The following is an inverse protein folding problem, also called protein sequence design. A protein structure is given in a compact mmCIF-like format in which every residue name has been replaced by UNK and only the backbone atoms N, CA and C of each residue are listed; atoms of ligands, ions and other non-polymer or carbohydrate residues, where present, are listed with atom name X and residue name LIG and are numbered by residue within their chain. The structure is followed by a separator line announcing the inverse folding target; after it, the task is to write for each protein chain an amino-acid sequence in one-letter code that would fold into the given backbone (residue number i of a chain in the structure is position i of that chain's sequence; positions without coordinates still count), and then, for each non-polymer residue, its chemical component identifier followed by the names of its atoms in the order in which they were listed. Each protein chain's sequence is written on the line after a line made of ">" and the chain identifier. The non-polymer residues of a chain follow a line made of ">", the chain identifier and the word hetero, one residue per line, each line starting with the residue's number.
data_IF_083495828378
#
_entry.id   IF_083495828378
#
_cell.length_a   1.000
_cell.length_b   1.000
_cell.length_c   1.000
_cell.angle_alpha   90.00
_cell.angle_beta   90.00
_cell.angle_gamma   90.00
#
_symmetry.space_group_name_H-M   'P 1'
#
loop_
_entity.id
_entity.type
_entity.pdbx_description
1 polymer ?
#
# COMPACT_ATOMS: atom_id res chain seq x y z
N UNK A 1 -23.86 32.80 13.80
CA UNK A 1 -24.45 31.98 14.03
C UNK A 1 -23.48 30.82 14.57
N UNK A 2 -22.40 30.91 15.39
CA UNK A 2 -21.51 30.29 16.04
C UNK A 2 -20.89 29.94 16.97
N UNK A 3 -21.44 28.50 17.60
CA UNK A 3 -21.17 28.09 18.72
C UNK A 3 -22.50 26.74 19.11
N UNK A 4 -22.29 25.79 18.55
CA UNK A 4 -22.71 24.03 19.30
C UNK A 4 -22.21 23.31 18.41
N UNK A 5 -20.79 23.12 17.98
CA UNK A 5 -20.92 21.42 17.59
C UNK A 5 -19.20 21.06 18.49
N UNK A 6 -18.96 20.98 19.36
CA UNK A 6 -17.66 20.48 19.86
C UNK A 6 -18.21 19.77 21.31
N UNK A 7 -18.63 18.30 21.46
CA UNK A 7 -18.71 17.38 22.82
C UNK A 7 -19.07 16.22 22.73
N UNK A 8 -18.45 15.50 21.62
CA UNK A 8 -18.68 13.75 21.31
C UNK A 8 -17.32 13.32 21.21
N UNK A 9 -16.42 13.39 21.88
CA UNK A 9 -15.46 12.45 21.95
C UNK A 9 -14.86 12.08 23.05
N UNK A 10 -14.90 11.87 24.08
CA UNK A 10 -14.62 11.27 24.86
C UNK A 10 -14.88 9.97 25.82
N UNK A 11 -14.14 8.72 26.17
CA UNK A 11 -14.59 7.27 26.66
C UNK A 11 -14.28 6.21 25.89
N UNK A 12 -13.69 5.93 25.54
CA UNK A 12 -13.16 4.58 25.77
C UNK A 12 -11.96 4.29 25.45
N UNK A 13 -11.09 4.10 26.99
CA UNK A 13 -10.32 3.65 27.44
C UNK A 13 -10.26 2.97 28.53
N UNK A 14 -9.71 1.89 28.75
CA UNK A 14 -9.47 0.90 29.59
C UNK A 14 -9.65 -0.44 29.27
N UNK A 15 -9.28 -1.20 28.31
CA UNK A 15 -9.32 -2.87 28.40
C UNK A 15 -8.16 -3.03 28.84
N UNK A 16 -6.84 -3.45 29.40
CA UNK A 16 -5.35 -3.38 29.21
C UNK A 16 -5.60 -4.93 29.89
N UNK A 17 -5.73 -5.67 28.93
CA UNK A 17 -5.38 -7.94 29.36
C UNK A 17 -3.86 -7.23 29.50
N UNK A 18 -3.45 -7.96 30.08
CA UNK A 18 -1.90 -8.61 30.25
C UNK A 18 -1.86 -9.29 29.77
N UNK A 19 -1.23 -9.26 28.77
CA UNK A 19 -0.63 -10.49 27.77
C UNK A 19 0.36 -11.44 28.17
N UNK A 20 0.86 -12.41 28.27
CA UNK A 20 1.95 -13.13 28.63
C UNK A 20 3.54 -13.11 28.26
N UNK A 21 4.23 -12.62 29.01
CA UNK A 21 5.73 -12.23 28.95
C UNK A 21 5.89 -13.64 28.09
N UNK A 22 5.86 -13.69 26.62
CA UNK A 22 7.04 -14.53 26.08
C UNK A 22 7.75 -14.27 25.94
N UNK A 23 8.68 -14.84 26.64
CA UNK A 23 10.25 -14.66 26.49
C UNK A 23 10.77 -15.38 25.54
N UNK A 24 10.90 -14.49 24.41
CA UNK A 24 11.45 -14.63 23.02
C UNK A 24 12.68 -15.22 23.37
N UNK A 25 13.51 -15.98 23.24
CA UNK A 25 14.87 -16.47 23.47
C UNK A 25 15.63 -15.56 22.08
N UNK A 26 16.12 -14.34 22.61
CA UNK A 26 16.83 -14.04 21.78
C UNK A 26 18.14 -14.25 21.17
N UNK A 27 18.78 -15.68 21.49
CA UNK A 27 20.08 -15.62 20.91
C UNK A 27 20.62 -16.80 19.16
N UNK A 28 19.10 -16.21 19.12
CA UNK A 28 18.92 -17.29 17.40
C UNK A 28 19.31 -16.48 16.60
N UNK A 29 18.62 -14.41 16.69
CA UNK A 29 18.55 -13.95 15.18
C UNK A 29 19.57 -13.00 14.66
N UNK A 30 20.44 -13.80 16.19
CA UNK A 30 21.65 -13.01 15.19
C UNK A 30 22.83 -14.19 14.44
N UNK A 31 22.39 -15.45 14.61
CA UNK A 31 22.49 -16.29 13.52
C UNK A 31 22.04 -16.56 12.30
N UNK A 32 20.85 -16.39 12.32
CA UNK A 32 20.02 -16.48 11.42
C UNK A 32 20.06 -15.56 9.82
N UNK A 33 20.41 -14.35 10.29
CA UNK A 33 20.73 -12.99 10.02
C UNK A 33 21.98 -13.39 9.28
N UNK A 34 23.08 -14.10 10.09
CA UNK A 34 24.16 -14.30 8.99
C UNK A 34 24.56 -15.09 8.02
N UNK A 35 23.42 -15.89 8.05
CA UNK A 35 23.22 -16.47 7.06
C UNK A 35 22.39 -16.13 5.67
N UNK A 36 21.63 -15.11 5.97
CA UNK A 36 20.80 -13.84 4.46
C UNK A 36 21.70 -13.07 4.16
N UNK A 37 21.56 -13.05 2.26
CA UNK A 37 22.00 -12.39 1.80
C UNK A 37 21.24 -11.08 2.09
N UNK A 38 21.71 -9.60 1.38
CA UNK A 38 20.79 -8.61 1.43
C UNK A 38 20.31 -8.17 -0.46
N UNK A 39 19.26 -7.67 -0.48
CA UNK A 39 18.92 -7.61 -2.08
C UNK A 39 17.79 -6.67 -1.99
N UNK A 40 18.37 -5.80 -2.88
CA UNK A 40 16.79 -5.17 -3.16
C UNK A 40 16.20 -4.86 -4.62
N UNK A 41 15.46 -4.76 -4.95
CA UNK A 41 14.57 -5.36 -6.15
C UNK A 41 13.90 -3.72 -6.68
N UNK A 42 14.09 -2.57 -6.04
CA UNK A 42 13.89 -1.24 -6.50
C UNK A 42 15.00 0.27 -6.19
N UNK A 43 16.22 -0.77 -5.79
CA UNK A 43 17.50 0.52 -5.97
C UNK A 43 17.67 0.76 -7.07
N UNK A 44 17.68 -0.03 -8.14
CA UNK A 44 17.64 0.25 -9.54
C UNK A 44 16.98 1.29 -9.88
N UNK A 45 16.83 2.64 -10.49
CA UNK A 45 16.87 3.11 -11.34
C UNK A 45 15.74 2.56 -12.91
N UNK A 46 14.60 2.22 -13.03
CA UNK A 46 13.77 1.92 -14.18
C UNK A 46 13.07 2.80 -14.56
N UNK A 47 13.59 3.57 -16.24
CA UNK A 47 12.90 4.86 -16.46
C UNK A 47 11.35 4.69 -16.35
N UNK A 48 10.71 3.49 -16.58
CA UNK A 48 9.36 3.13 -16.73
C UNK A 48 8.63 3.17 -15.65
N UNK A 49 9.11 2.94 -14.61
CA UNK A 49 8.48 2.76 -13.18
C UNK A 49 8.55 3.93 -12.34
N UNK A 50 7.63 4.60 -11.60
CA UNK A 50 7.91 5.44 -10.51
C UNK A 50 9.08 5.35 -9.76
N UNK A 51 9.92 6.44 -9.11
CA UNK A 51 10.30 6.77 -8.10
C UNK A 51 9.89 5.89 -6.97
N UNK A 52 10.98 4.98 -6.16
CA UNK A 52 10.46 4.42 -4.72
C UNK A 52 11.39 4.36 -4.00
N UNK A 53 11.49 4.48 -2.91
CA UNK A 53 12.41 4.24 -1.53
C UNK A 53 12.88 3.02 -1.74
N UNK A 54 14.80 3.17 -1.59
CA UNK A 54 15.11 1.49 -1.97
C UNK A 54 14.35 0.31 -0.89
N UNK A 55 13.64 -0.57 -0.90
CA UNK A 55 13.51 -1.68 -0.10
C UNK A 55 14.82 -2.50 -0.22
N UNK A 56 15.10 -2.92 1.36
CA UNK A 56 16.01 -4.57 1.34
C UNK A 56 15.51 -5.21 2.11
N UNK A 57 15.43 -6.64 1.04
CA UNK A 57 14.83 -7.79 1.66
C UNK A 57 16.15 -8.77 2.06
N UNK A 58 16.35 -9.90 2.73
CA UNK A 58 17.29 -10.59 3.32
C UNK A 58 16.86 -11.94 2.95
N UNK A 59 16.59 -12.27 2.13
CA UNK A 59 16.30 -13.93 1.84
C UNK A 59 17.39 -14.67 2.54
N UNK A 60 16.80 -15.78 3.11
CA UNK A 60 17.78 -17.14 3.09
C UNK A 60 18.73 -17.97 1.90
N UNK A 61 19.41 -18.77 2.15
CA UNK A 61 20.19 -19.38 1.57
C UNK A 61 18.86 -20.74 0.41
N UNK A 62 18.96 -20.73 -0.61
CA UNK A 62 17.78 -21.71 -1.18
C UNK A 62 16.09 -21.47 -1.19
N UNK A 63 16.59 -20.06 -0.64
CA UNK A 63 14.81 -19.56 -0.28
C UNK A 63 14.64 -18.62 -1.99
N UNK A 64 13.97 -19.22 -2.53
CA UNK A 64 13.11 -18.46 -3.74
C UNK A 64 12.53 -17.12 -3.57
N UNK A 65 12.98 -16.17 -4.45
CA UNK A 65 12.07 -14.97 -4.27
C UNK A 65 11.43 -14.35 -5.78
N UNK A 66 10.33 -13.93 -5.38
CA UNK A 66 9.62 -13.76 -6.64
C UNK A 66 10.24 -12.30 -7.11
N UNK A 67 9.91 -11.57 -8.29
CA UNK A 67 9.94 -10.30 -8.63
C UNK A 67 9.04 -10.01 -10.34
N UNK A 68 8.47 -8.69 -9.90
CA UNK A 68 8.40 -8.16 -10.82
C UNK A 68 8.62 -7.87 -12.12
N UNK A 69 7.78 -8.03 -13.27
CA UNK A 69 8.12 -7.77 -14.73
C UNK A 69 8.99 -5.95 -14.68
N UNK A 70 9.96 -6.51 -15.67
CA UNK A 70 10.98 -5.08 -16.16
C UNK A 70 11.75 -4.39 -14.55
N UNK A 71 11.68 -5.10 -13.41
CA UNK A 71 12.53 -4.62 -12.04
C UNK A 71 13.95 -5.22 -12.04
N UNK A 72 14.58 -4.80 -12.40
CA UNK A 72 16.20 -4.97 -12.14
C UNK A 72 16.27 -5.22 -10.34
N UNK A 73 17.26 -5.90 -10.09
CA UNK A 73 17.71 -6.18 -8.68
C UNK A 73 19.16 -5.83 -8.10
N UNK A 74 19.37 -5.51 -7.09
CA UNK A 74 20.87 -5.00 -6.68
C UNK A 74 21.15 -5.90 -5.52
N UNK A 75 22.45 -6.61 -5.69
CA UNK A 75 22.74 -7.09 -4.55
C UNK A 75 24.01 -6.49 -3.87
N UNK A 76 23.21 -6.31 -2.46
CA UNK A 76 24.05 -6.01 -1.38
C UNK A 76 25.40 -7.08 -0.61
N UNK A 77 25.05 -8.03 -0.20
CA UNK A 77 25.87 -9.17 0.32
C UNK A 77 25.19 -10.87 -0.05
N UNK A 78 26.32 -11.63 -0.05
CA UNK A 78 25.59 -12.96 -0.54
C UNK A 78 24.61 -13.64 1.06
N UNK A 79 24.59 -14.93 0.40
CA UNK A 79 24.13 -15.41 1.51
C UNK A 79 25.19 -16.29 2.03
N UNK A 80 25.25 -17.21 3.27
CA UNK A 80 26.35 -18.06 3.49
C UNK A 80 25.39 -19.27 3.46
N UNK A 81 26.37 -20.35 2.71
CA UNK A 81 25.61 -21.63 3.05
C UNK A 81 26.47 -22.26 4.30
N UNK A 82 25.53 -23.62 4.11
CA UNK A 82 26.12 -24.16 5.90
C UNK A 82 27.42 -24.74 5.84
N UNK A 83 28.26 -25.05 5.07
CA UNK A 83 29.41 -24.70 4.78
C UNK A 83 30.20 -23.97 4.91
N UNK A 84 29.30 -22.59 5.42
CA UNK A 84 30.59 -21.48 5.40
C UNK A 84 31.18 -20.69 4.11
N UNK A 85 30.60 -21.19 3.26
CA UNK A 85 30.59 -20.80 1.90
C UNK A 85 30.04 -19.33 1.12
N UNK A 86 30.39 -18.33 0.35
CA UNK A 86 29.37 -17.53 -0.02
C UNK A 86 28.20 -18.64 -1.08
N UNK A 87 27.03 -18.30 -1.21
CA UNK A 87 26.04 -18.95 -2.04
C UNK A 87 26.47 -18.22 -3.54
N UNK A 88 25.88 -18.86 -4.22
CA UNK A 88 25.71 -18.23 -5.75
C UNK A 88 24.53 -18.24 -5.95
N UNK A 89 24.53 -16.52 -6.74
CA UNK A 89 23.11 -15.94 -7.20
C UNK A 89 22.85 -16.54 -8.71
N UNK A 90 21.61 -17.55 -8.28
CA UNK A 90 20.98 -17.87 -9.36
C UNK A 90 19.46 -17.47 -10.19
N UNK A 91 19.45 -16.89 -11.31
CA UNK A 91 18.58 -16.32 -11.91
C UNK A 91 17.28 -17.70 -12.53
N UNK A 92 16.19 -17.09 -12.36
CA UNK A 92 15.24 -18.17 -13.11
C UNK A 92 14.58 -17.35 -14.06
N UNK A 93 13.95 -17.85 -15.49
CA UNK A 93 12.91 -17.40 -16.28
C UNK A 93 11.51 -17.28 -15.66
N UNK A 94 10.99 -18.02 -14.57
CA UNK A 94 9.78 -18.22 -14.54
C UNK A 94 9.93 -17.91 -12.69
N UNK A 95 8.68 -17.38 -12.54
CA UNK A 95 8.23 -17.23 -11.29
C UNK A 95 8.54 -18.65 -10.56
N UNK A 96 8.60 -18.22 -9.09
CA UNK A 96 8.56 -20.08 -8.24
C UNK A 96 9.89 -20.57 -8.68
N UNK A 97 11.08 -20.02 -9.66
CA UNK A 97 12.18 -20.82 -9.41
C UNK A 97 12.11 -22.17 -9.35
N UNK A 98 10.75 -22.21 -10.21
CA UNK A 98 10.51 -23.73 -11.06
C UNK A 98 11.85 -24.08 -12.33
N UNK A 99 12.10 -25.40 -12.22
CA UNK A 99 13.44 -26.11 -12.93
C UNK A 99 14.82 -24.93 -12.78
N UNK A 100 15.69 -25.47 -14.23
CA UNK A 100 17.14 -25.57 -13.79
C UNK A 100 17.37 -23.36 -13.72
N UNK A 101 18.23 -23.27 -13.20
CA UNK A 101 18.37 -21.82 -12.93
C UNK A 101 19.10 -21.23 -14.27
N UNK A 102 18.63 -20.19 -15.15
CA UNK A 102 18.47 -19.81 -16.61
C UNK A 102 20.44 -19.02 -16.63
N UNK A 103 20.91 -18.66 -15.30
CA UNK A 103 22.00 -18.01 -15.33
C UNK A 103 22.23 -18.52 -13.38
N UNK A 104 23.53 -18.91 -13.42
CA UNK A 104 23.94 -19.27 -11.99
C UNK A 104 25.53 -18.43 -12.04
N UNK A 105 25.57 -17.05 -11.16
CA UNK A 105 26.77 -16.46 -11.41
C UNK A 105 27.74 -16.26 -9.78
N UNK A 106 28.76 -16.69 -9.99
CA UNK A 106 29.30 -16.06 -8.01
C UNK A 106 29.20 -14.65 -8.00
N UNK A 107 28.83 -14.16 -6.64
CA UNK A 107 28.28 -13.02 -6.42
C UNK A 107 30.35 -12.42 -5.99
N UNK A 108 31.05 -11.97 -7.06
CA UNK A 108 32.25 -10.88 -6.94
C UNK A 108 31.91 -9.83 -6.57
N UNK A 109 32.98 -8.98 -6.70
CA UNK A 109 32.97 -7.33 -6.16
C UNK A 109 32.47 -6.80 -7.43
N UNK A 110 32.53 -7.18 -8.20
CA UNK A 110 31.72 -6.70 -9.87
C UNK A 110 30.31 -7.20 -9.66
N UNK A 111 29.38 -8.07 -8.98
CA UNK A 111 28.04 -8.59 -9.03
C UNK A 111 27.57 -7.58 -8.32
N UNK A 112 28.48 -7.12 -7.03
CA UNK A 112 27.91 -6.34 -6.04
C UNK A 112 27.98 -5.30 -5.91
N UNK A 113 26.62 -4.45 -5.76
CA UNK A 113 26.22 -3.06 -6.12
C UNK A 113 26.04 -2.77 -7.57
N UNK A 114 26.25 -3.72 -8.39
CA UNK A 114 25.50 -3.83 -9.78
C UNK A 114 24.21 -4.41 -9.97
N UNK A 115 23.13 -3.61 -11.43
CA UNK A 115 22.18 -3.54 -11.31
C UNK A 115 21.78 -4.60 -12.02
N UNK A 116 21.24 -5.56 -11.73
CA UNK A 116 20.90 -6.81 -12.40
C UNK A 116 20.13 -7.09 -13.05
N UNK A 117 19.73 -6.76 -14.94
CA UNK A 117 18.30 -6.88 -15.34
C UNK A 117 17.98 -7.77 -15.47
N UNK A 118 16.90 -8.43 -15.33
CA UNK A 118 16.15 -10.05 -15.36
C UNK A 118 15.67 -10.52 -17.00
N UNK A 119 15.69 -11.35 -17.24
CA UNK A 119 15.45 -12.17 -18.73
C UNK A 119 13.83 -11.33 -18.68
N UNK A 120 13.84 -10.20 -19.43
CA UNK A 120 13.28 -9.70 -20.11
C UNK A 120 11.76 -9.76 -20.78
N UNK A 121 11.33 -10.90 -20.60
CA UNK A 121 9.81 -11.91 -21.35
C UNK A 121 8.85 -12.22 -20.21
N UNK A 122 8.85 -11.41 -18.64
CA UNK A 122 8.17 -12.39 -17.52
C UNK A 122 8.41 -11.84 -16.46
N UNK A 123 7.28 -11.88 -15.31
CA UNK A 123 8.14 -12.03 -14.09
C UNK A 123 9.30 -13.58 -13.76
N UNK A 124 9.84 -12.98 -13.45
CA UNK A 124 11.21 -14.11 -13.07
C UNK A 124 11.43 -14.41 -11.52
N UNK A 125 12.24 -14.95 -10.71
CA UNK A 125 12.55 -14.99 -9.80
C UNK A 125 13.93 -15.44 -9.18
N UNK A 126 14.64 -15.68 -8.45
CA UNK A 126 16.08 -15.31 -8.16
C UNK A 126 16.04 -16.07 -6.59
N UNK A 127 17.25 -16.49 -6.51
CA UNK A 127 17.37 -17.15 -4.90
C UNK A 127 19.00 -17.33 -4.75
N UNK A 128 19.53 -17.09 -3.18
CA UNK A 128 20.89 -17.77 -3.21
C UNK A 128 21.22 -19.03 -3.50
N UNK A 129 21.85 -20.04 -4.03
CA UNK A 129 22.08 -20.64 -4.58
C UNK A 129 23.34 -21.77 -3.63
N UNK A 130 23.41 -22.86 -2.76
CA UNK A 130 24.20 -23.41 -2.14
C UNK A 130 24.26 -24.85 -2.54
N UNK A 131 23.18 -25.35 -2.35
CA UNK A 131 22.99 -27.30 -2.56
C UNK A 131 21.60 -27.01 -3.58
N UNK A 132 21.36 -26.37 -3.74
CA UNK A 132 19.91 -26.40 -4.98
C UNK A 132 19.02 -25.01 -4.02
N UNK A 133 18.24 -24.70 -4.90
CA UNK A 133 17.12 -23.77 -4.56
C UNK A 133 16.17 -24.51 -4.29
N UNK A 134 15.52 -25.17 -3.19
CA UNK A 134 14.65 -25.76 -2.91
C UNK A 134 13.51 -25.15 -3.80
N UNK A 135 12.61 -26.01 -4.68
CA UNK A 135 11.85 -25.36 -5.89
C UNK A 135 10.65 -25.30 -4.65
N UNK A 136 9.98 -23.91 -4.56
CA UNK A 136 8.16 -24.07 -4.09
C UNK A 136 8.29 -25.47 -4.36
N UNK A 137 7.53 -26.05 -3.75
CA UNK A 137 6.55 -27.30 -4.06
C UNK A 137 5.05 -26.52 -4.61
N UNK A 138 4.94 -26.91 -5.97
CA UNK A 138 3.63 -26.17 -6.87
C UNK A 138 2.87 -26.21 -5.62
N UNK A 139 2.11 -25.21 -4.73
CA UNK A 139 1.83 -25.08 -3.34
C UNK A 139 0.70 -25.71 -3.55
N UNK A 140 0.55 -26.68 -2.59
CA UNK A 140 -0.82 -27.66 -2.30
C UNK A 140 -1.13 -26.89 -1.38
N UNK A 141 -2.47 -26.28 -2.20
CA UNK A 141 -3.61 -25.47 -2.07
C UNK A 141 -3.11 -24.63 -0.46
N UNK A 142 -2.50 -24.06 -0.10
CA UNK A 142 -2.07 -23.76 0.84
C UNK A 142 -3.12 -24.09 1.88
N UNK A 143 -3.16 -24.96 3.04
CA UNK A 143 -4.31 -25.23 4.00
C UNK A 143 -4.48 -24.26 4.36
N UNK A 144 -5.96 -23.53 4.15
CA UNK A 144 -6.29 -22.35 4.05
C UNK A 144 -5.59 -21.64 5.69
N UNK A 145 -4.76 -20.30 5.17
CA UNK A 145 -3.92 -20.33 6.12
C UNK A 145 -5.43 -18.96 6.29
N UNK A 146 -5.83 -18.78 7.46
CA UNK A 146 -7.03 -17.99 8.01
C UNK A 146 -6.35 -16.40 7.34
N UNK A 147 -7.56 -15.76 6.57
CA UNK A 147 -7.11 -15.40 5.65
C UNK A 147 -6.23 -13.68 5.74
N UNK A 148 -5.01 -13.81 5.67
CA UNK A 148 -4.30 -12.64 5.84
C UNK A 148 -5.46 -11.43 5.58
N UNK A 149 -6.11 -11.08 6.45
CA UNK A 149 -6.48 -9.87 6.12
C UNK A 149 -5.32 -8.60 5.49
N UNK A 150 -5.06 -9.03 4.35
CA UNK A 150 -4.04 -7.96 3.02
C UNK A 150 -5.37 -6.85 2.98
N UNK A 151 -4.75 -6.01 3.70
CA UNK A 151 -5.61 -4.55 3.77
C UNK A 151 -5.65 -4.61 2.19
N UNK A 152 -6.89 -4.57 1.77
CA UNK A 152 -7.42 -4.66 0.34
C UNK A 152 -8.17 -3.46 0.34
N UNK A 153 -7.35 -1.84 -0.04
CA UNK A 153 -6.77 -0.57 -0.12
C UNK A 153 -7.68 -0.13 -1.52
N UNK A 154 -8.32 -1.34 -2.21
CA UNK A 154 -8.17 -1.02 -3.48
C UNK A 154 -9.56 -0.76 -4.09
N UNK A 155 -10.50 -1.52 -3.54
CA UNK A 155 -12.12 -1.33 -3.80
C UNK A 155 -12.44 -0.17 -3.02
N UNK A 156 -13.05 -0.72 -1.55
CA UNK A 156 -13.23 0.24 -0.65
C UNK A 156 -12.90 2.11 -0.45
N UNK A 157 -11.53 2.11 -1.33
CA UNK A 157 -11.22 3.46 -1.38
C UNK A 157 -11.94 4.21 -2.37
N UNK A 158 -12.46 3.42 -3.97
CA UNK A 158 -13.27 4.17 -4.71
C UNK A 158 -14.71 4.36 -4.05
N UNK A 159 -15.23 3.52 -3.72
CA UNK A 159 -16.45 3.60 -3.30
C UNK A 159 -16.19 4.61 -2.23
N UNK A 160 -15.86 4.89 -0.71
CA UNK A 160 -15.69 6.10 -0.26
C UNK A 160 -15.25 7.21 -1.11
N UNK A 161 -14.72 7.35 -1.77
CA UNK A 161 -14.53 8.40 -2.50
C UNK A 161 -15.78 8.89 -3.50
N UNK A 162 -16.25 7.78 -3.88
CA UNK A 162 -17.52 7.93 -4.82
C UNK A 162 -18.86 8.64 -4.09
N UNK A 163 -18.99 8.29 -3.31
CA UNK A 163 -19.67 8.54 -1.63
C UNK A 163 -19.75 10.11 -1.53
N UNK A 164 -18.13 10.74 -1.08
CA UNK A 164 -17.93 11.64 -0.27
C UNK A 164 -17.78 12.74 -1.26
N UNK A 165 -18.29 12.17 -3.00
CA UNK A 165 -18.56 12.98 -4.13
C UNK A 165 -19.89 13.27 -4.21
N UNK A 166 -20.41 12.51 -4.34
CA UNK A 166 -22.01 12.21 -4.12
C UNK A 166 -22.36 13.47 -2.85
N UNK A 167 -21.96 13.12 -1.96
CA UNK A 167 -22.48 13.81 -0.80
C UNK A 167 -22.10 15.51 -0.74
N UNK A 168 -20.63 15.87 -1.29
CA UNK A 168 -20.42 17.19 -1.88
C UNK A 168 -21.30 18.25 -3.09
N UNK A 169 -21.96 17.11 -3.93
CA UNK A 169 -23.05 17.51 -4.93
C UNK A 169 -23.86 17.95 -4.51
N UNK A 170 -24.61 17.04 -3.74
CA UNK A 170 -25.85 17.38 -2.92
C UNK A 170 -25.40 18.71 -2.11
N UNK A 171 -24.68 18.47 -1.23
CA UNK A 171 -24.35 19.79 -0.31
C UNK A 171 -24.76 21.02 -1.22
N UNK A 172 -23.66 21.04 -2.35
CA UNK A 172 -24.15 22.24 -3.24
C UNK A 172 -25.11 22.47 -4.12
N UNK A 173 -26.37 21.68 -4.58
CA UNK A 173 -27.07 21.57 -4.72
C UNK A 173 -28.42 22.15 -3.50
N UNK A 174 -28.01 21.49 -2.41
CA UNK A 174 -29.27 22.59 -1.38
C UNK A 174 -28.63 24.32 -1.12
N UNK A 175 -27.54 24.46 -1.25
CA UNK A 175 -27.10 25.71 -1.01
C UNK A 175 -27.53 26.59 -2.06
N UNK A 176 -27.30 26.64 -3.66
CA UNK A 176 -28.18 26.85 -4.68
C UNK A 176 -29.25 27.40 -3.87
N UNK A 177 -30.05 25.89 -3.69
CA UNK A 177 -31.83 25.75 -3.76
C UNK A 177 -31.89 27.00 -2.77
N UNK A 178 -31.28 26.86 -1.22
CA UNK A 178 -31.53 28.14 -0.08
C UNK A 178 -31.07 29.46 -0.45
N UNK A 179 -29.82 30.08 -1.37
CA UNK A 179 -29.74 30.94 -2.26
C UNK A 179 -30.38 31.44 -3.20
N UNK A 180 -31.65 30.81 -3.40
CA UNK A 180 -32.39 30.91 -4.99
C UNK A 180 -34.21 31.38 -3.79
N UNK A 181 -34.08 30.60 -2.87
CA UNK A 181 -34.98 30.79 -1.95
C UNK A 181 -35.03 32.34 -1.22
N UNK A 182 -33.66 32.28 -0.63
CA UNK A 182 -33.51 33.67 -0.02
C UNK A 182 -33.90 34.23 -0.93
N UNK A 183 -33.15 34.72 -2.22
CA UNK A 183 -33.54 35.97 -3.43
C UNK A 183 -34.83 36.32 -3.85
N UNK A 184 -35.51 35.08 -4.10
CA UNK A 184 -36.79 35.49 -4.09
C UNK A 184 -37.59 36.30 -2.67
N UNK A 185 -37.86 35.50 -1.84
CA UNK A 185 -37.79 36.35 -0.65
C UNK A 185 -37.78 37.64 -0.11
N UNK A 186 -36.64 38.24 -0.66
CA UNK A 186 -36.09 39.18 -0.41
C UNK A 186 -36.67 40.32 -1.64
N UNK A 187 -37.29 39.80 -2.42
CA UNK A 187 -37.77 40.21 -3.92
C UNK A 187 -39.33 40.14 -3.06
N UNK A 188 -39.81 39.12 -3.13
CA UNK A 188 -41.18 39.08 -2.31
C UNK A 188 -41.69 40.07 -1.18
N UNK A 189 -40.70 40.37 -0.02
CA UNK A 189 -40.80 41.45 0.57
C UNK A 189 -41.10 43.19 -0.25
N UNK A 190 -40.34 43.40 -1.05
CA UNK A 190 -40.34 44.30 -1.54
C UNK A 190 -41.23 44.30 -2.16
N UNK A 191 -42.18 43.63 -3.20
CA UNK A 191 -43.31 43.47 -3.64
C UNK A 191 -45.03 43.92 -2.59
N UNK A 192 -45.22 43.17 -1.55
CA UNK A 192 -45.64 43.36 -0.46
C UNK A 192 -46.23 44.86 -0.55
N UNK A 193 -44.83 45.20 -0.13
CA UNK A 193 -44.58 46.98 0.40
C UNK A 193 -45.58 47.91 -0.53
N UNK A 194 -45.92 47.58 -1.83
CA UNK A 194 -46.80 48.78 -2.96
C UNK A 194 -47.84 48.64 -2.64
N UNK A 195 -48.52 47.24 -2.23
CA UNK A 195 -50.01 47.24 -2.63
C UNK A 195 -50.79 47.61 -1.25
N UNK A 196 -49.59 47.22 -0.02
CA UNK A 196 -50.53 47.72 1.24
C UNK A 196 -50.80 49.73 1.67
N UNK A 197 -50.63 50.27 0.35
CA UNK A 197 -51.01 51.61 0.89
C UNK A 197 -52.30 52.14 -0.38
N UNK A 198 -52.85 51.48 -0.42
CA UNK A 198 -54.48 51.68 -1.58
C UNK A 198 -55.32 51.26 -1.22
N UNK A 199 -55.52 51.91 0.40
CA UNK A 199 -56.96 51.81 1.23
C UNK A 199 -57.16 52.61 2.11
N UNK A 200 -57.98 53.94 1.99
CA UNK A 200 -57.94 55.36 2.96
C UNK A 200 -57.98 56.95 2.80
N UNK A 201 -58.86 56.96 1.75
CA UNK A 201 -59.09 58.44 1.20
C UNK A 201 -60.36 58.39 0.71
N UNK A 202 -61.38 58.07 1.49
CA UNK A 202 -62.43 58.53 0.50
C UNK A 202 -62.66 59.66 1.56
N UNK A 203 -62.65 61.08 1.49
CA UNK A 203 -63.20 62.43 2.36
C UNK A 203 -64.75 63.18 1.95
N UNK A 204 -65.44 62.90 3.07
CA UNK A 204 -66.77 63.22 2.82
C UNK A 204 -66.32 64.56 3.35
N UNK A 205 -66.92 65.57 2.55
CA UNK A 205 -67.57 66.25 3.05
C UNK A 205 -68.21 67.74 2.42
#
# INVERSE_FOLDING_TARGET
>A
MLKTVILVLGLASSLIGAAPSYVATTDNISDANKAAGSVSDNACRVEELPYTAPTFRHPARDVCVDIEALRKVKIYSAATCQNGTEALFARYRAPGCVGEPAELQAIGEELLGACLSMPSRGAGSYGFWCDGVEERAPLDPAPASPPQYSSGGGFWGLIGILLLIFVTMLLIAVLKLVSFISRATHAGNKFLGIFGQREGGIALR
#
